data_IF_763920703755
#
_entry.id   IF_763920703755
#
_cell.length_a   1.000
_cell.length_b   1.000
_cell.length_c   1.000
_cell.angle_alpha   90.00
_cell.angle_beta   90.00
_cell.angle_gamma   90.00
#
_symmetry.space_group_name_H-M   'P 1'
#
loop_
_entity.id
_entity.type
_entity.pdbx_description
1 polymer ?
2 polymer ?
3 polymer ?
4 water ?
#
loop_
_entity_poly.entity_id
_entity_poly.type
_entity_poly.pdbx_seq_one_letter_code
_entity_poly.pdbx_strand_id
1 'polydeoxyribonucleotide' '(DC)(DC)(DT)(DT)(DG)(DA)(DC)(DA)(DA)(DA)(DG)' ?
2 'polydeoxyribonucleotide' '(DC)(DC)(DT)(DT)(DT)(DG)(DT)(DC)(DA)(DA)(DG)' ?
#
# COMPACT_ATOMS: atom_id res chain seq x y z
N UNK C 1 -0.73 -10.97 6.91
CA UNK C 1 -0.45 -11.37 8.31
C UNK C 1 -0.33 -10.13 9.20
N UNK C 2 -1.15 -10.08 10.24
CA UNK C 2 -1.12 -8.97 11.18
C UNK C 2 0.26 -8.93 11.86
N UNK C 3 0.91 -10.09 11.91
CA UNK C 3 2.22 -10.23 12.53
C UNK C 3 3.28 -9.39 11.81
N UNK C 4 3.27 -9.44 10.48
CA UNK C 4 4.23 -8.67 9.68
C UNK C 4 3.75 -7.22 9.49
N UNK C 5 2.51 -6.96 9.87
CA UNK C 5 1.95 -5.61 9.75
C UNK C 5 2.02 -4.91 11.10
N UNK C 6 2.89 -5.36 11.98
CA UNK C 6 3.04 -4.79 13.31
C UNK C 6 3.36 -3.31 13.22
N UNK C 7 4.49 -2.94 12.63
CA UNK C 7 4.91 -1.54 12.52
C UNK C 7 3.87 -0.71 11.78
N UNK C 8 3.32 -1.26 10.70
CA UNK C 8 2.32 -0.56 9.91
C UNK C 8 1.08 -0.23 10.75
N UNK C 9 0.86 -1.02 11.79
CA UNK C 9 -0.28 -0.81 12.67
C UNK C 9 0.05 0.20 13.75
N UNK C 10 1.33 0.49 13.93
CA UNK C 10 1.71 1.45 14.96
C UNK C 10 1.84 2.86 14.39
N UNK C 11 1.57 3.01 13.09
CA UNK C 11 1.62 4.31 12.44
C UNK C 11 0.28 4.98 12.72
N UNK C 12 0.25 6.30 12.65
CA UNK C 12 -1.00 7.04 12.85
C UNK C 12 -1.89 6.69 11.66
N UNK C 13 -3.19 6.89 11.81
CA UNK C 13 -4.10 6.59 10.72
C UNK C 13 -3.75 7.49 9.55
N UNK C 14 -3.54 8.75 9.86
CA UNK C 14 -3.17 9.73 8.85
C UNK C 14 -1.92 9.26 8.09
N UNK C 15 -0.89 8.87 8.83
CA UNK C 15 0.33 8.38 8.19
C UNK C 15 0.01 7.22 7.26
N UNK C 16 -0.75 6.26 7.78
CA UNK C 16 -1.12 5.08 7.02
C UNK C 16 -1.94 5.48 5.80
N UNK C 17 -2.90 6.37 6.01
CA UNK C 17 -3.76 6.83 4.93
C UNK C 17 -2.95 7.50 3.81
N UNK C 18 -1.92 8.24 4.20
CA UNK C 18 -1.08 8.94 3.25
C UNK C 18 -0.33 7.94 2.38
N UNK C 19 0.22 6.90 3.00
CA UNK C 19 0.94 5.89 2.24
C UNK C 19 0.00 5.17 1.28
N UNK C 20 -1.16 4.76 1.80
CA UNK C 20 -2.13 4.06 0.98
C UNK C 20 -2.52 4.93 -0.21
N UNK C 21 -2.78 6.21 0.03
CA UNK C 21 -3.16 7.08 -1.06
C UNK C 21 -2.06 7.26 -2.08
N UNK C 22 -0.87 7.61 -1.62
CA UNK C 22 0.25 7.82 -2.53
C UNK C 22 0.43 6.58 -3.39
N UNK C 23 0.49 5.43 -2.73
CA UNK C 23 0.73 4.17 -3.41
C UNK C 23 -0.43 3.57 -4.20
N UNK C 24 -1.63 4.12 -4.04
CA UNK C 24 -2.78 3.62 -4.77
C UNK C 24 -3.54 2.43 -4.19
N UNK C 25 -3.41 2.19 -2.90
CA UNK C 25 -4.10 1.07 -2.27
C UNK C 25 -5.53 1.42 -1.85
N UNK C 26 -5.97 2.63 -2.16
CA UNK C 26 -7.31 3.06 -1.79
C UNK C 26 -8.28 2.91 -2.95
N UNK C 27 -7.81 3.27 -4.14
CA UNK C 27 -8.64 3.21 -5.33
C UNK C 27 -7.84 2.79 -6.55
N UNK C 28 -6.71 2.13 -6.34
CA UNK C 28 -5.90 1.72 -7.47
C UNK C 28 -5.09 2.82 -8.15
N UNK C 29 -5.40 4.08 -7.85
CA UNK C 29 -4.67 5.20 -8.44
C UNK C 29 -3.64 5.84 -7.51
N UNK C 30 -2.41 6.00 -8.00
CA UNK C 30 -1.37 6.64 -7.20
C UNK C 30 -1.75 8.10 -7.22
N UNK C 31 -1.69 8.74 -6.06
CA UNK C 31 -2.05 10.15 -5.96
C UNK C 31 -0.84 11.02 -5.68
N UNK C 32 -0.90 12.26 -6.14
CA UNK C 32 0.21 13.18 -5.93
C UNK C 32 0.20 13.68 -4.49
N UNK C 33 1.36 14.14 -4.02
CA UNK C 33 1.46 14.69 -2.68
C UNK C 33 0.44 15.80 -2.59
N UNK C 34 0.24 16.50 -3.71
CA UNK C 34 -0.71 17.62 -3.78
C UNK C 34 -2.16 17.16 -3.58
N UNK C 35 -2.53 16.07 -4.24
CA UNK C 35 -3.89 15.53 -4.12
C UNK C 35 -4.15 15.08 -2.67
N UNK C 36 -3.13 14.47 -2.07
CA UNK C 36 -3.25 14.02 -0.70
C UNK C 36 -3.31 15.27 0.16
N UNK C 37 -2.50 16.26 -0.20
CA UNK C 37 -2.52 17.50 0.57
C UNK C 37 -3.92 18.07 0.56
N UNK C 38 -4.53 18.07 -0.61
CA UNK C 38 -5.87 18.60 -0.75
C UNK C 38 -6.81 17.75 0.08
N UNK C 39 -6.54 16.45 0.16
CA UNK C 39 -7.41 15.58 0.95
C UNK C 39 -7.43 15.96 2.42
N UNK C 40 -6.24 16.13 3.01
CA UNK C 40 -6.10 16.48 4.41
C UNK C 40 -6.07 17.97 4.69
N UNK C 41 -6.21 18.79 3.66
CA UNK C 41 -6.18 20.23 3.88
C UNK C 41 -4.82 20.90 4.14
N UNK C 42 -3.71 20.27 3.74
CA UNK C 42 -2.39 20.87 3.94
C UNK C 42 -1.58 20.85 2.64
N UNK C 43 -0.38 21.44 2.66
CA UNK C 43 0.46 21.54 1.46
C UNK C 43 1.08 20.21 1.07
N UNK C 44 1.54 20.12 -0.17
CA UNK C 44 2.17 18.90 -0.65
C UNK C 44 3.46 18.63 0.12
N UNK C 45 4.16 19.69 0.52
CA UNK C 45 5.42 19.54 1.26
C UNK C 45 5.14 18.84 2.61
N UNK C 46 4.10 19.30 3.30
CA UNK C 46 3.69 18.71 4.57
C UNK C 46 3.46 17.21 4.41
N UNK C 47 2.68 16.85 3.39
CA UNK C 47 2.39 15.44 3.14
C UNK C 47 3.71 14.72 2.92
N UNK C 48 4.57 15.35 2.13
CA UNK C 48 5.88 14.78 1.84
C UNK C 48 6.60 14.50 3.18
N UNK C 49 6.47 15.41 4.13
CA UNK C 49 7.12 15.24 5.43
C UNK C 49 6.54 14.03 6.14
N UNK C 50 5.21 13.99 6.19
CA UNK C 50 4.47 12.90 6.83
C UNK C 50 4.82 11.57 6.20
N UNK C 51 4.84 11.51 4.87
CA UNK C 51 5.15 10.26 4.18
C UNK C 51 6.55 9.83 4.55
N UNK C 52 7.46 10.78 4.54
CA UNK C 52 8.83 10.48 4.86
C UNK C 52 8.99 9.93 6.26
N UNK C 53 8.27 10.49 7.22
CA UNK C 53 8.36 9.99 8.59
C UNK C 53 7.80 8.56 8.63
N UNK C 54 6.64 8.37 8.04
CA UNK C 54 6.02 7.05 8.04
C UNK C 54 6.98 5.98 7.53
N UNK C 55 7.58 6.20 6.38
CA UNK C 55 8.51 5.22 5.82
C UNK C 55 9.70 5.01 6.78
N UNK C 56 10.25 6.12 7.26
CA UNK C 56 11.39 6.09 8.17
C UNK C 56 11.06 5.17 9.35
N UNK C 57 9.81 5.21 9.80
CA UNK C 57 9.39 4.37 10.92
C UNK C 57 9.48 2.91 10.50
N UNK C 58 8.94 2.61 9.32
CA UNK C 58 8.95 1.24 8.82
C UNK C 58 10.37 0.70 8.62
N UNK C 59 11.23 1.47 7.96
CA UNK C 59 12.61 1.03 7.75
C UNK C 59 13.31 0.79 9.09
N UNK C 60 13.18 1.75 10.00
CA UNK C 60 13.80 1.64 11.31
C UNK C 60 13.39 0.38 12.05
N UNK C 61 12.09 0.12 12.13
CA UNK C 61 11.67 -1.09 12.83
C UNK C 61 12.23 -2.32 12.12
N UNK C 62 12.16 -2.32 10.79
CA UNK C 62 12.66 -3.43 10.00
C UNK C 62 14.16 -3.68 10.20
N UNK C 63 14.94 -2.61 10.36
CA UNK C 63 16.38 -2.76 10.54
C UNK C 63 16.75 -3.13 11.97
N UNK C 64 15.82 -2.94 12.90
CA UNK C 64 16.06 -3.27 14.30
C UNK C 64 15.63 -4.69 14.64
N UNK C 65 14.50 -5.12 14.09
CA UNK C 65 13.99 -6.47 14.35
C UNK C 65 14.42 -7.44 13.24
N UNK C 66 14.51 -6.94 12.02
CA UNK C 66 14.93 -7.74 10.87
C UNK C 66 13.92 -8.81 10.43
N UNK C 67 12.63 -8.51 10.56
CA UNK C 67 11.57 -9.45 10.19
C UNK C 67 11.65 -10.00 8.77
N UNK C 68 11.51 -9.12 7.78
CA UNK C 68 11.55 -9.53 6.38
C UNK C 68 12.93 -9.88 5.83
N UNK C 69 13.97 -9.21 6.33
CA UNK C 69 15.32 -9.46 5.83
C UNK C 69 15.97 -10.75 6.33
N UNK C 70 15.52 -11.28 7.46
CA UNK C 70 16.08 -12.54 7.96
C UNK C 70 15.60 -13.63 7.02
N UNK C 71 14.53 -13.33 6.30
CA UNK C 71 13.91 -14.24 5.34
C UNK C 71 14.48 -14.03 3.92
N UNK C 72 14.41 -12.80 3.44
CA UNK C 72 14.91 -12.48 2.11
C UNK C 72 16.44 -12.61 2.05
N UNK C 73 17.13 -11.91 2.94
CA UNK C 73 18.59 -11.95 2.98
C UNK C 73 19.09 -13.27 3.55
N UNK D 6 -15.80 -14.91 -3.04
CA UNK D 6 -15.39 -14.48 -4.41
C UNK D 6 -15.12 -12.98 -4.44
N UNK D 7 -16.19 -12.19 -4.34
CA UNK D 7 -16.11 -10.73 -4.35
C UNK D 7 -15.58 -10.16 -5.67
N UNK D 8 -16.22 -9.09 -6.13
CA UNK D 8 -15.82 -8.44 -7.37
C UNK D 8 -15.16 -7.10 -7.07
N UNK D 9 -15.34 -6.63 -5.84
CA UNK D 9 -14.77 -5.35 -5.43
C UNK D 9 -14.02 -5.42 -4.09
N UNK D 10 -14.08 -6.57 -3.42
CA UNK D 10 -13.40 -6.72 -2.13
C UNK D 10 -12.04 -7.43 -2.26
N UNK D 11 -11.14 -7.16 -1.32
CA UNK D 11 -9.82 -7.77 -1.36
C UNK D 11 -9.65 -8.85 -0.31
N UNK D 12 -8.96 -9.92 -0.69
CA UNK D 12 -8.71 -11.02 0.22
C UNK D 12 -7.48 -10.67 1.05
N UNK D 13 -7.29 -11.39 2.15
CA UNK D 13 -6.13 -11.15 3.00
C UNK D 13 -4.86 -11.10 2.16
N UNK D 14 -4.68 -12.11 1.31
CA UNK D 14 -3.48 -12.20 0.49
C UNK D 14 -3.37 -11.10 -0.56
N UNK D 15 -4.49 -10.74 -1.19
CA UNK D 15 -4.45 -9.68 -2.19
C UNK D 15 -3.94 -8.39 -1.56
N UNK D 16 -4.52 -8.00 -0.43
CA UNK D 16 -4.12 -6.79 0.26
C UNK D 16 -2.67 -6.89 0.72
N UNK D 17 -2.26 -8.07 1.16
CA UNK D 17 -0.89 -8.26 1.63
C UNK D 17 0.10 -8.14 0.47
N UNK D 18 -0.28 -8.67 -0.69
CA UNK D 18 0.57 -8.59 -1.86
C UNK D 18 0.79 -7.11 -2.15
N UNK D 19 -0.28 -6.34 -2.07
CA UNK D 19 -0.21 -4.91 -2.31
C UNK D 19 0.66 -4.17 -1.27
N UNK D 20 0.45 -4.46 0.01
CA UNK D 20 1.22 -3.80 1.06
C UNK D 20 2.71 -4.12 0.98
N UNK D 21 3.03 -5.35 0.60
CA UNK D 21 4.42 -5.74 0.51
C UNK D 21 5.11 -5.13 -0.70
N UNK D 22 4.41 -5.10 -1.83
CA UNK D 22 4.96 -4.54 -3.07
C UNK D 22 5.19 -3.03 -3.02
N UNK D 23 4.22 -2.31 -2.46
CA UNK D 23 4.28 -0.86 -2.39
C UNK D 23 5.06 -0.31 -1.21
N UNK D 24 5.62 -1.20 -0.39
CA UNK D 24 6.41 -0.76 0.74
C UNK D 24 5.72 -0.46 2.06
N UNK D 25 4.44 -0.80 2.18
CA UNK D 25 3.71 -0.53 3.41
C UNK D 25 4.10 -1.42 4.58
N UNK D 26 4.86 -2.47 4.31
CA UNK D 26 5.25 -3.37 5.38
C UNK D 26 6.54 -3.03 6.08
N UNK D 27 7.54 -2.61 5.33
CA UNK D 27 8.84 -2.31 5.91
C UNK D 27 9.47 -1.09 5.29
N UNK D 28 8.69 -0.36 4.49
CA UNK D 28 9.21 0.83 3.85
C UNK D 28 10.03 0.54 2.60
N UNK D 29 10.17 -0.74 2.27
CA UNK D 29 10.92 -1.13 1.09
C UNK D 29 9.95 -1.73 0.09
N UNK D 30 10.05 -1.30 -1.16
CA UNK D 30 9.20 -1.85 -2.20
C UNK D 30 9.86 -3.18 -2.52
N UNK D 31 9.05 -4.21 -2.72
CA UNK D 31 9.61 -5.51 -2.99
C UNK D 31 9.30 -5.99 -4.39
N UNK D 32 10.20 -6.81 -4.91
CA UNK D 32 10.06 -7.34 -6.25
C UNK D 32 9.05 -8.47 -6.27
N UNK D 33 8.57 -8.81 -7.46
CA UNK D 33 7.61 -9.88 -7.61
C UNK D 33 8.28 -11.16 -7.12
N UNK D 34 9.57 -11.29 -7.41
CA UNK D 34 10.31 -12.47 -7.01
C UNK D 34 10.25 -12.67 -5.50
N UNK D 35 10.60 -11.63 -4.74
CA UNK D 35 10.61 -11.71 -3.27
C UNK D 35 9.23 -12.04 -2.69
N UNK D 36 8.22 -11.36 -3.21
CA UNK D 36 6.87 -11.59 -2.75
C UNK D 36 6.45 -13.03 -3.06
N UNK D 37 6.80 -13.50 -4.25
CA UNK D 37 6.46 -14.85 -4.62
C UNK D 37 7.11 -15.82 -3.66
N UNK D 38 8.36 -15.55 -3.34
CA UNK D 38 9.09 -16.41 -2.42
C UNK D 38 8.36 -16.43 -1.07
N UNK D 39 7.83 -15.29 -0.66
CA UNK D 39 7.12 -15.19 0.61
C UNK D 39 5.85 -16.04 0.58
N UNK D 40 5.25 -16.15 -0.60
CA UNK D 40 4.03 -16.91 -0.77
C UNK D 40 4.19 -18.29 -1.39
N UNK D 41 5.43 -18.76 -1.54
CA UNK D 41 5.66 -20.08 -2.12
C UNK D 41 5.00 -20.19 -3.48
N UNK D 42 4.93 -19.05 -4.15
CA UNK D 42 4.32 -18.95 -5.46
C UNK D 42 5.32 -18.34 -6.45
N UNK D 43 4.93 -18.28 -7.72
CA UNK D 43 5.80 -17.74 -8.76
C UNK D 43 5.70 -16.21 -8.90
N UNK D 44 6.78 -15.59 -9.37
CA UNK D 44 6.80 -14.13 -9.52
C UNK D 44 5.70 -13.67 -10.47
N UNK D 45 5.32 -14.55 -11.38
CA UNK D 45 4.27 -14.25 -12.34
C UNK D 45 2.90 -14.32 -11.67
N UNK D 46 2.71 -15.26 -10.75
CA UNK D 46 1.41 -15.35 -10.09
C UNK D 46 1.21 -14.08 -9.25
N UNK D 47 2.29 -13.62 -8.60
CA UNK D 47 2.24 -12.41 -7.79
C UNK D 47 1.78 -11.27 -8.68
N UNK D 48 2.45 -11.10 -9.82
CA UNK D 48 2.10 -10.04 -10.77
C UNK D 48 0.62 -10.12 -11.11
N UNK D 49 0.13 -11.34 -11.32
CA UNK D 49 -1.27 -11.52 -11.67
C UNK D 49 -2.15 -11.08 -10.50
N UNK D 50 -1.90 -11.67 -9.33
CA UNK D 50 -2.64 -11.35 -8.10
C UNK D 50 -2.61 -9.85 -7.89
N UNK D 51 -1.43 -9.27 -8.06
CA UNK D 51 -1.25 -7.84 -7.90
C UNK D 51 -2.21 -7.09 -8.80
N UNK D 52 -2.25 -7.46 -10.07
CA UNK D 52 -3.13 -6.80 -11.04
C UNK D 52 -4.61 -6.95 -10.72
N UNK D 53 -5.03 -8.14 -10.31
CA UNK D 53 -6.44 -8.36 -10.01
C UNK D 53 -6.87 -7.53 -8.80
N UNK D 54 -5.99 -7.43 -7.82
CA UNK D 54 -6.29 -6.68 -6.61
C UNK D 54 -6.51 -5.21 -6.96
N UNK D 55 -5.77 -4.71 -7.94
CA UNK D 55 -5.89 -3.32 -8.35
C UNK D 55 -7.21 -3.05 -9.05
N UNK D 56 -7.65 -3.98 -9.89
CA UNK D 56 -8.91 -3.82 -10.59
C UNK D 56 -10.04 -3.81 -9.56
N UNK D 57 -9.93 -4.69 -8.57
CA UNK D 57 -10.95 -4.74 -7.53
C UNK D 57 -11.02 -3.39 -6.83
N UNK D 58 -9.88 -2.70 -6.78
CA UNK D 58 -9.81 -1.39 -6.13
C UNK D 58 -10.30 -0.30 -7.06
N UNK D 59 -9.91 -0.36 -8.33
CA UNK D 59 -10.36 0.64 -9.29
C UNK D 59 -11.88 0.57 -9.39
N UNK D 60 -12.36 -0.47 -10.07
CA UNK D 60 -13.79 -0.67 -10.25
C UNK D 60 -14.51 -0.31 -8.96
N UNK D 61 -14.03 -0.89 -7.86
CA UNK D 61 -14.60 -0.67 -6.52
C UNK D 61 -15.16 0.74 -6.36
N UNK D 62 -16.39 0.92 -6.82
CA UNK D 62 -17.08 2.20 -6.75
C UNK D 62 -16.37 3.28 -7.56
N UNK D 63 -15.06 3.40 -7.37
CA UNK D 63 -14.23 4.41 -8.04
C UNK D 63 -14.58 4.71 -9.50
N UNK D 64 -14.56 3.69 -10.35
CA UNK D 64 -14.87 3.84 -11.77
C UNK D 64 -16.28 4.37 -12.03
N UNK D 65 -17.27 3.78 -11.36
CA UNK D 65 -18.67 4.18 -11.50
C UNK D 65 -19.00 5.45 -10.70
N UNK D 66 -18.05 5.88 -9.87
CA UNK D 66 -18.19 7.07 -9.04
C UNK D 66 -17.94 8.33 -9.87
N UNK D 67 -17.36 8.14 -11.05
CA UNK D 67 -17.02 9.25 -11.94
C UNK D 67 -18.15 10.19 -12.37
N UNK D 68 -19.40 9.71 -12.34
CA UNK D 68 -20.51 10.58 -12.71
C UNK D 68 -20.83 11.49 -11.52
N UNK D 69 -20.81 10.91 -10.32
CA UNK D 69 -21.07 11.68 -9.10
C UNK D 69 -19.88 12.62 -8.89
N UNK D 70 -18.73 12.21 -9.43
CA UNK D 70 -17.51 13.01 -9.33
C UNK D 70 -17.75 14.35 -10.03
N UNK D 71 -18.31 14.30 -11.24
CA UNK D 71 -18.61 15.52 -11.98
C UNK D 71 -19.80 16.21 -11.33
N UNK D 72 -19.50 17.03 -10.32
CA UNK D 72 -20.52 17.77 -9.58
C UNK D 72 -19.84 18.42 -8.38
N UNK D 73 -18.86 17.71 -7.83
CA UNK D 73 -18.11 18.20 -6.67
C UNK D 73 -17.57 19.61 -6.91
#
# INVERSE_FOLDING_TARGET
SEELEKALSKLSEREAMVLKMRKGLIDGREHTLEEVGAYFGVTRERIRQIENKALRKLKYHESRTRKLRDFLE
SEELEKALSKLSEREAMVLKMRKGLIDGREHTLEEVGAYFGVTRERIRQIENKALRKLKYHESRTRKLRDFLE
#
